data_IF_639505510185
#
_entry.id   IF_639505510185
#
_cell.length_a   1.000
_cell.length_b   1.000
_cell.length_c   1.000
_cell.angle_alpha   90.00
_cell.angle_beta   90.00
_cell.angle_gamma   90.00
#
_symmetry.space_group_name_H-M   'P 1'
#
loop_
_entity.id
_entity.type
_entity.pdbx_description
1 polymer ?
#
# COMPACT_ATOMS: atom_id res chain seq x y z
N UNK A 1 -3.97 -15.47 3.28
CA UNK A 1 -3.54 -14.27 2.91
C UNK A 1 -2.06 -14.25 2.98
N UNK A 2 -1.31 -14.12 1.68
CA UNK A 2 0.15 -13.18 1.80
C UNK A 2 0.45 -12.33 2.58
N UNK A 3 1.22 -12.06 3.76
CA UNK A 3 1.66 -11.11 4.25
C UNK A 3 2.85 -10.81 3.79
N UNK A 4 3.56 -9.89 2.74
CA UNK A 4 4.38 -9.95 2.42
C UNK A 4 5.59 -8.64 3.27
N UNK A 5 6.83 -9.65 3.96
CA UNK A 5 6.92 -8.00 4.55
C UNK A 5 8.71 -8.52 5.23
N UNK A 6 9.01 -7.56 5.90
CA UNK A 6 10.57 -7.02 5.94
C UNK A 6 10.41 -8.53 7.24
N UNK A 7 9.68 -8.47 8.16
CA UNK A 7 9.79 -8.73 9.72
C UNK A 7 9.57 -9.99 10.08
N UNK A 8 9.01 -11.01 9.60
CA UNK A 8 8.25 -12.13 9.39
C UNK A 8 8.62 -13.12 10.26
N UNK A 9 10.14 -12.95 10.92
CA UNK A 9 10.25 -13.72 12.08
C UNK A 9 10.05 -13.11 13.56
N UNK A 10 10.01 -11.80 13.18
CA UNK A 10 9.15 -11.20 14.40
C UNK A 10 8.08 -10.68 14.34
N UNK A 11 6.76 -11.30 14.71
CA UNK A 11 5.30 -10.60 14.37
C UNK A 11 5.03 -9.96 14.90
N UNK A 12 5.45 -9.69 15.91
CA UNK A 12 5.03 -8.76 16.85
C UNK A 12 4.75 -7.39 16.12
N UNK A 13 6.43 -7.19 15.43
CA UNK A 13 6.38 -6.10 14.48
C UNK A 13 5.33 -5.84 13.60
N UNK A 14 3.89 -6.45 13.43
CA UNK A 14 2.88 -6.70 12.54
C UNK A 14 1.61 -6.95 13.24
N UNK A 15 1.97 -7.24 14.57
CA UNK A 15 0.18 -7.47 15.43
C UNK A 15 -0.79 -6.73 15.35
N UNK A 16 -0.44 -5.05 14.90
CA UNK A 16 -1.54 -4.65 14.46
C UNK A 16 -2.48 -4.43 13.33
N UNK A 17 -1.44 -5.19 12.15
CA UNK A 17 -1.96 -5.58 11.07
C UNK A 17 -2.84 -6.83 10.72
N UNK A 18 -1.95 -7.84 11.76
CA UNK A 18 -2.64 -9.19 11.89
C UNK A 18 -4.05 -9.19 12.43
N UNK A 19 -4.08 -8.79 13.53
CA UNK A 19 -5.01 -8.48 14.36
C UNK A 19 -6.22 -7.87 13.67
N UNK A 20 -6.68 -6.40 12.79
CA UNK A 20 -6.92 -5.94 11.25
C UNK A 20 -7.43 -6.50 10.24
N UNK A 21 -6.77 -7.54 10.07
CA UNK A 21 -7.11 -9.00 9.41
C UNK A 21 -7.85 -9.75 10.07
N UNK A 22 -7.96 -10.15 11.59
CA UNK A 22 -8.90 -11.22 12.07
C UNK A 22 -10.00 -10.13 12.25
N UNK A 23 -10.16 -8.68 12.37
CA UNK A 23 -10.87 -8.11 12.95
C UNK A 23 -12.15 -8.23 11.74
N UNK A 24 -11.16 -7.95 10.19
CA UNK A 24 -12.34 -8.06 9.20
C UNK A 24 -12.57 -9.35 8.31
N UNK A 25 -11.81 -10.44 9.10
CA UNK A 25 -12.20 -11.76 8.99
C UNK A 25 -13.45 -11.65 9.76
N UNK A 26 -13.74 -12.06 10.87
CA UNK A 26 -14.90 -11.66 11.81
C UNK A 26 -16.03 -11.20 11.00
N UNK A 27 -15.83 -10.03 10.38
CA UNK A 27 -16.93 -9.17 9.95
C UNK A 27 -17.63 -9.46 8.46
N UNK A 28 -16.41 -10.61 7.65
CA UNK A 28 -16.52 -11.28 6.68
C UNK A 28 -17.17 -12.66 6.96
N UNK A 29 -17.41 -12.94 8.09
CA UNK A 29 -17.80 -14.48 7.98
C UNK A 29 -16.74 -15.41 7.88
N UNK A 30 -15.20 -15.03 7.58
CA UNK A 30 -14.03 -16.03 7.17
C UNK A 30 -13.11 -16.32 8.59
N UNK A 31 -12.55 -17.14 8.29
CA UNK A 31 -11.28 -17.46 8.93
C UNK A 31 -10.07 -16.82 7.90
N UNK A 32 -9.41 -15.59 8.59
CA UNK A 32 -8.08 -15.18 7.72
C UNK A 32 -7.19 -16.29 8.34
N UNK A 33 -6.40 -16.85 7.36
CA UNK A 33 -5.27 -17.51 7.54
C UNK A 33 -4.18 -17.01 7.09
N UNK A 34 -2.66 -16.96 7.45
CA UNK A 34 -1.51 -15.85 7.20
C UNK A 34 -0.50 -16.50 7.03
N UNK A 35 -0.08 -16.73 5.70
CA UNK A 35 0.84 -17.03 5.05
C UNK A 35 2.33 -15.75 5.22
N UNK A 36 3.34 -16.29 6.09
CA UNK A 36 4.13 -15.04 6.29
C UNK A 36 5.15 -15.09 5.43
N UNK A 37 5.84 -14.74 4.33
CA UNK A 37 6.60 -14.62 3.58
C UNK A 37 7.20 -13.12 3.68
N UNK A 38 8.85 -13.71 4.10
CA UNK A 38 10.35 -12.72 3.79
C UNK A 38 10.21 -12.41 2.31
N UNK A 39 9.80 -10.88 2.51
CA UNK A 39 10.25 -10.36 0.48
C UNK A 39 11.38 -10.63 0.44
N UNK A 40 12.78 -10.21 1.07
CA UNK A 40 14.35 -10.64 0.72
C UNK A 40 14.32 -12.05 -0.01
N UNK A 41 13.32 -13.17 0.81
CA UNK A 41 13.32 -14.43 -0.18
C UNK A 41 12.52 -14.43 -1.41
N UNK A 42 11.89 -13.78 -1.63
CA UNK A 42 10.87 -13.60 -3.26
C UNK A 42 11.45 -12.96 -3.78
N UNK A 43 11.60 -13.90 -5.31
CA UNK A 43 11.95 -13.32 -6.51
C UNK A 43 10.79 -13.77 -7.45
N UNK A 44 11.01 -13.50 -8.75
CA UNK A 44 10.21 -13.75 -9.88
C UNK A 44 9.78 -15.30 -9.88
N UNK A 45 11.11 -15.96 -9.87
CA UNK A 45 11.26 -17.90 -10.27
C UNK A 45 10.57 -18.32 -9.19
N UNK A 46 10.13 -17.83 -8.06
CA UNK A 46 9.32 -18.56 -6.89
C UNK A 46 8.70 -18.14 -6.43
N UNK A 47 7.82 -16.77 -6.94
CA UNK A 47 6.53 -16.08 -6.81
C UNK A 47 5.10 -16.88 -7.07
N UNK A 48 4.98 -17.65 -8.48
CA UNK A 48 3.83 -18.60 -8.28
C UNK A 48 3.88 -19.78 -6.84
N UNK A 49 5.16 -20.27 -6.84
CA UNK A 49 5.17 -21.06 -5.79
C UNK A 49 4.84 -20.68 -4.22
N UNK A 50 4.96 -19.64 -3.88
CA UNK A 50 5.11 -18.65 -2.92
C UNK A 50 3.51 -18.19 -2.97
N UNK A 51 2.83 -17.21 -3.84
CA UNK A 51 1.90 -16.86 -3.80
C UNK A 51 0.49 -17.37 -4.71
N UNK A 52 0.78 -18.51 -5.47
CA UNK A 52 -0.55 -18.79 -6.00
C UNK A 52 -1.47 -19.44 -5.32
N UNK A 53 -1.33 -19.82 -4.30
CA UNK A 53 -2.33 -20.49 -3.82
C UNK A 53 -3.21 -19.62 -2.51
N UNK A 54 -2.46 -18.13 -2.50
CA UNK A 54 -2.89 -17.26 -1.93
C UNK A 54 -4.45 -16.13 -2.62
N UNK A 55 -5.58 -16.17 -1.42
CA UNK A 55 -6.70 -15.50 -1.82
C UNK A 55 -6.18 -13.84 -2.02
N UNK A 56 -5.49 -13.26 -1.23
CA UNK A 56 -5.22 -11.77 -1.24
C UNK A 56 -3.64 -11.87 -0.88
N UNK A 57 -3.13 -10.55 -1.17
CA UNK A 57 -1.55 -10.17 -0.83
C UNK A 57 -1.51 -9.08 -0.19
N UNK A 58 -1.07 -8.70 0.83
CA UNK A 58 -0.93 -7.75 1.65
C UNK A 58 0.63 -7.07 1.71
N UNK A 59 1.17 -6.00 1.50
CA UNK A 59 2.38 -5.23 1.59
C UNK A 59 2.10 -4.32 2.91
N UNK A 60 2.73 -4.68 3.99
CA UNK A 60 2.54 -3.79 5.43
C UNK A 60 3.53 -2.35 5.22
N UNK A 61 3.71 -1.60 5.90
CA UNK A 61 4.04 -0.71 6.31
C UNK A 61 5.78 -1.23 6.85
N UNK A 62 6.99 0.01 6.17
CA UNK A 62 8.12 -0.71 6.96
C UNK A 62 9.11 0.30 6.62
N UNK A 63 10.73 0.25 7.11
CA UNK A 63 11.69 1.09 6.56
C UNK A 63 12.60 0.83 6.26
N UNK A 64 13.52 1.07 5.88
CA UNK A 64 15.07 0.92 4.86
C UNK A 64 14.57 -0.19 3.46
N UNK A 65 15.80 -0.43 3.00
CA UNK A 65 15.83 -0.88 1.93
C UNK A 65 15.20 -2.56 1.28
N UNK A 66 15.75 -3.24 2.34
CA UNK A 66 15.86 -4.88 2.72
C UNK A 66 14.84 -5.13 2.61
N UNK A 67 14.81 -6.38 1.43
CA UNK A 67 13.35 -6.56 0.74
C UNK A 67 12.84 -5.91 -0.42
N UNK A 68 12.70 -5.19 -0.30
CA UNK A 68 11.93 -4.20 -1.39
C UNK A 68 11.72 -4.95 -2.93
N UNK A 69 13.14 -5.20 -3.51
CA UNK A 69 12.56 -5.72 -4.59
C UNK A 69 11.27 -7.17 -4.70
N UNK A 70 11.75 -8.21 -3.85
CA UNK A 70 10.45 -8.73 -3.37
C UNK A 70 9.45 -8.64 -3.04
N UNK A 71 8.87 -7.13 -2.68
CA UNK A 71 7.82 -6.71 -2.42
C UNK A 71 7.18 -6.20 -3.54
N UNK A 72 7.97 -5.40 -4.55
CA UNK A 72 7.70 -5.30 -6.05
C UNK A 72 7.25 -6.72 -6.60
N UNK A 73 7.60 -7.64 -6.49
CA UNK A 73 7.18 -8.95 -7.44
C UNK A 73 6.03 -9.17 -6.55
N UNK A 74 6.10 -9.18 -5.22
CA UNK A 74 4.08 -9.56 -4.50
C UNK A 74 3.43 -8.43 -5.26
N UNK A 75 3.87 -6.95 -5.83
CA UNK A 75 2.82 -6.39 -6.13
C UNK A 75 2.34 -6.62 -7.81
N UNK A 76 3.58 -6.87 -8.12
CA UNK A 76 3.57 -7.31 -9.53
C UNK A 76 2.70 -8.38 -9.87
N UNK A 77 3.00 -9.52 -8.69
CA UNK A 77 2.27 -10.76 -9.19
C UNK A 77 1.07 -10.41 -9.01
N UNK A 78 0.44 -9.97 -7.90
CA UNK A 78 -1.01 -9.66 -7.75
C UNK A 78 -1.73 -8.54 -9.07
N UNK A 79 -0.94 -7.77 -9.43
CA UNK A 79 -1.42 -6.59 -10.37
C UNK A 79 -1.94 -7.72 -11.65
N UNK A 80 -1.21 -8.52 -12.19
CA UNK A 80 -1.11 -9.15 -13.55
C UNK A 80 -1.87 -10.47 -13.34
N UNK A 81 -2.01 -11.29 -11.99
CA UNK A 81 -2.91 -12.52 -11.36
C UNK A 81 -3.90 -12.44 -11.06
N UNK A 82 -4.44 -10.58 -10.82
CA UNK A 82 -5.97 -10.72 -10.59
C UNK A 82 -5.97 -11.15 -9.34
N UNK A 83 -4.82 -10.67 -8.01
CA UNK A 83 -5.26 -11.30 -6.93
C UNK A 83 -5.55 -10.34 -5.88
N UNK A 84 -6.05 -9.96 -5.15
CA UNK A 84 -6.24 -8.40 -4.12
C UNK A 84 -4.56 -8.22 -3.67
N UNK A 85 -4.81 -7.05 -3.83
CA UNK A 85 -3.36 -6.70 -3.52
C UNK A 85 -4.22 -5.35 -2.69
N UNK A 86 -3.31 -5.17 -1.10
CA UNK A 86 -3.55 -4.18 -0.14
C UNK A 86 -2.06 -3.90 0.20
N UNK A 87 -2.01 -2.43 0.06
CA UNK A 87 -0.73 -1.64 0.20
C UNK A 87 -0.67 -0.92 1.24
N UNK A 88 0.03 -0.88 2.40
CA UNK A 88 0.22 -0.07 3.64
C UNK A 88 1.60 1.00 3.81
N UNK A 89 1.53 2.12 3.58
CA UNK A 89 2.67 2.71 4.10
C UNK A 89 3.91 2.80 2.61
N UNK A 90 4.20 1.72 3.07
CA UNK A 90 5.64 1.43 2.40
C UNK A 90 5.13 0.57 1.08
N UNK A 91 3.85 -0.10 1.18
CA UNK A 91 3.12 -1.15 0.63
C UNK A 91 2.51 -0.32 -0.29
N UNK A 92 1.97 1.63 -0.26
CA UNK A 92 1.64 2.17 -1.47
C UNK A 92 2.44 2.47 -2.34
N UNK A 93 3.79 2.74 -1.77
CA UNK A 93 5.52 3.06 -2.36
C UNK A 93 5.47 1.75 -2.94
N UNK A 94 5.45 1.23 -3.24
CA UNK A 94 6.15 -0.44 -3.79
C UNK A 94 5.31 -0.83 -4.59
N UNK A 95 3.66 -0.43 -4.73
CA UNK A 95 2.68 -0.27 -5.66
C UNK A 95 2.69 0.46 -6.89
N UNK A 96 3.28 1.56 -6.35
CA UNK A 96 3.72 2.88 -7.46
C UNK A 96 4.78 2.72 -8.14
N UNK A 97 5.82 1.90 -7.33
CA UNK A 97 7.17 1.70 -8.06
C UNK A 97 7.21 0.50 -8.97
N UNK A 98 6.32 -0.40 -8.47
CA UNK A 98 5.63 -1.67 -9.51
C UNK A 98 5.01 -0.93 -10.72
N UNK A 99 4.32 0.02 -10.43
CA UNK A 99 3.93 0.42 -11.87
C UNK A 99 4.46 1.09 -12.83
N UNK A 100 5.07 2.00 -12.11
CA UNK A 100 5.92 2.65 -12.96
C UNK A 100 6.93 2.07 -13.73
N UNK A 101 7.49 1.04 -13.34
CA UNK A 101 8.49 0.07 -13.79
C UNK A 101 7.61 -0.68 -14.77
N UNK A 102 6.99 -1.47 -14.50
CA UNK A 102 6.21 -2.94 -15.39
C UNK A 102 5.23 -2.07 -16.58
N UNK A 103 4.44 -0.93 -16.04
CA UNK A 103 3.53 -0.62 -16.91
C UNK A 103 3.81 0.86 -17.61
N UNK A 104 4.22 1.76 -16.86
CA UNK A 104 5.24 3.02 -17.56
C UNK A 104 6.37 2.69 -18.39
N UNK A 105 7.25 1.49 -17.84
CA UNK A 105 8.40 1.25 -18.50
C UNK A 105 9.70 2.32 -17.88
N UNK A 106 9.54 2.49 -16.94
CA UNK A 106 10.26 3.15 -16.26
C UNK A 106 10.95 2.73 -15.60
N UNK A 107 12.10 1.47 -16.26
CA UNK A 107 12.66 0.96 -15.32
C UNK A 107 13.77 1.29 -14.25
N UNK A 108 14.34 2.44 -13.63
CA UNK A 108 15.11 2.93 -13.27
C UNK A 108 14.31 3.48 -11.63
N UNK A 109 12.44 3.43 -12.39
CA UNK A 109 11.74 4.14 -11.48
C UNK A 109 12.34 3.54 -9.80
N UNK A 110 11.97 4.57 -8.96
CA UNK A 110 12.42 4.21 -7.20
C UNK A 110 12.05 5.52 -6.35
N UNK A 111 12.20 4.61 -5.00
CA UNK A 111 12.01 6.22 -4.11
C UNK A 111 13.37 6.80 -3.57
N UNK A 112 13.25 7.43 -3.62
CA UNK A 112 14.13 8.53 -3.27
C UNK A 112 14.85 7.99 -2.05
N UNK A 113 14.18 7.76 -1.55
CA UNK A 113 14.99 7.18 0.25
C UNK A 113 15.96 5.56 -0.07
N UNK A 114 15.56 5.14 -1.31
CA UNK A 114 16.49 3.86 -1.74
C UNK A 114 17.46 4.11 -2.98
N UNK A 115 16.87 5.25 -3.64
CA UNK A 115 18.03 5.52 -4.86
C UNK A 115 17.88 6.83 -5.19
N UNK A 116 18.95 7.36 -4.75
CA UNK A 116 18.81 9.10 -4.74
C UNK A 116 19.26 9.48 -5.98
N UNK A 117 19.57 8.43 -6.99
CA UNK A 117 20.44 8.74 -7.95
C UNK A 117 19.14 8.38 -9.23
N UNK A 118 18.06 7.85 -8.96
CA UNK A 118 17.06 7.75 -9.52
C UNK A 118 16.64 8.92 -10.80
N UNK A 119 16.63 8.11 -12.30
CA UNK A 119 15.61 9.52 -13.15
C UNK A 119 14.17 10.03 -12.75
N UNK A 120 13.97 8.71 -12.09
CA UNK A 120 12.28 8.89 -12.00
C UNK A 120 12.16 8.06 -10.23
N UNK A 121 12.13 9.10 -9.97
CA UNK A 121 11.52 9.54 -7.75
C UNK A 121 10.42 9.32 -7.34
N UNK A 122 9.67 8.15 -8.31
CA UNK A 122 8.47 8.70 -8.21
C UNK A 122 7.89 8.75 -6.93
N UNK A 123 8.24 8.27 -5.35
CA UNK A 123 8.35 8.23 -4.19
C UNK A 123 9.82 9.17 -3.95
N UNK A 124 9.80 10.80 -3.21
CA UNK A 124 10.32 11.42 -3.11
C UNK A 124 9.98 12.21 -1.67
N UNK A 125 10.71 12.94 -1.40
CA UNK A 125 10.26 14.08 -0.14
C UNK A 125 9.68 15.12 -0.71
N UNK A 126 8.66 15.64 0.13
CA UNK A 126 8.10 17.09 -0.93
C UNK A 126 9.39 18.38 -0.61
N UNK A 127 9.52 18.81 -1.71
CA UNK A 127 10.24 20.32 -2.29
C UNK A 127 10.39 20.95 -0.56
N UNK A 128 9.54 21.98 0.11
CA UNK A 128 9.98 22.41 0.83
C UNK A 128 10.81 21.57 2.18
N UNK A 129 10.68 20.31 2.25
CA UNK A 129 11.02 19.65 3.37
C UNK A 129 13.04 18.63 2.92
N UNK A 130 12.96 19.27 1.62
CA UNK A 130 14.66 19.02 1.15
C UNK A 130 15.80 19.94 2.04
N UNK A 131 14.77 21.01 1.98
CA UNK A 131 16.08 21.93 2.81
C UNK A 131 16.48 22.24 4.37
N UNK A 132 15.46 21.01 5.18
CA UNK A 132 15.90 20.71 6.34
C UNK A 132 16.18 19.82 6.63
N UNK A 133 17.59 20.38 7.39
CA UNK A 133 19.06 19.72 8.45
C UNK A 133 18.51 18.85 9.10
N UNK A 134 17.69 18.84 9.62
CA UNK A 134 17.09 18.68 11.08
C UNK A 134 16.17 16.85 10.46
N UNK A 135 16.49 16.11 9.85
CA UNK A 135 15.47 14.69 9.08
C UNK A 135 14.29 14.23 9.70
N UNK A 136 14.26 14.37 11.49
CA UNK A 136 13.09 14.22 12.31
C UNK A 136 11.81 15.21 12.34
N UNK A 137 12.12 16.67 11.91
CA UNK A 137 11.27 17.61 11.62
C UNK A 137 10.39 17.60 10.56
N UNK A 138 10.67 16.13 9.81
CA UNK A 138 9.88 16.51 8.27
C UNK A 138 9.02 15.23 8.23
N UNK A 139 9.09 14.28 9.36
CA UNK A 139 7.91 13.02 9.44
C UNK A 139 6.37 13.67 9.94
N UNK A 140 5.74 13.12 8.46
CA UNK A 140 4.40 13.42 9.19
C UNK A 140 3.47 12.37 9.96
N UNK A 141 3.53 12.76 11.25
CA UNK A 141 3.29 11.60 12.51
C UNK A 141 1.65 12.30 12.88
N UNK A 142 0.89 11.14 13.24
CA UNK A 142 -0.73 11.46 13.54
C UNK A 142 -1.68 11.63 12.36
N UNK A 143 -2.64 12.22 13.05
CA UNK A 143 -3.94 12.03 12.39
C UNK A 143 -3.76 13.44 11.42
N UNK A 144 -4.15 13.37 10.10
CA UNK A 144 -4.62 14.18 8.81
C UNK A 144 -5.90 13.76 8.06
N UNK A 145 -5.86 14.65 7.68
CA UNK A 145 -7.72 14.43 6.93
C UNK A 145 -7.08 14.51 5.24
N UNK A 146 -8.42 13.46 5.00
CA UNK A 146 -7.99 12.99 3.85
C UNK A 146 -9.47 13.27 2.96
N UNK A 147 -9.34 13.68 1.55
CA UNK A 147 -10.75 13.96 0.93
C UNK A 147 -10.94 12.67 -0.21
N UNK A 148 -11.55 11.64 -0.03
CA UNK A 148 -11.81 10.99 -1.05
C UNK A 148 -12.41 10.71 -2.15
N UNK A 149 -12.20 10.57 -3.24
CA UNK A 149 -12.76 10.66 -4.89
C UNK A 149 -14.40 9.96 -4.91
N UNK A 150 -15.66 10.91 -5.21
CA UNK A 150 -16.71 10.16 -4.97
C UNK A 150 -16.71 9.19 -6.35
N UNK A 151 -17.49 7.82 -5.63
CA UNK A 151 -17.59 7.02 -6.68
C UNK A 151 -16.13 6.22 -6.64
N UNK A 152 -15.14 6.41 -6.30
CA UNK A 152 -14.03 5.55 -5.68
C UNK A 152 -14.00 4.21 -4.53
N UNK A 153 -14.17 3.23 -4.77
CA UNK A 153 -14.00 2.32 -3.79
C UNK A 153 -14.18 2.35 -2.06
N UNK A 154 -12.14 3.39 -2.14
CA UNK A 154 -12.35 3.77 -0.64
C UNK A 154 -13.90 4.72 -0.32
N UNK A 155 -14.25 5.76 -1.21
CA UNK A 155 -15.35 6.67 -0.29
C UNK A 155 -16.38 5.40 -0.37
N UNK A 156 -17.14 4.34 -0.99
CA UNK A 156 -17.65 3.16 -0.85
C UNK A 156 -17.50 2.83 0.14
N UNK A 157 -16.76 1.74 0.64
CA UNK A 157 -16.37 1.49 2.31
C UNK A 157 -16.11 2.42 3.09
N UNK A 158 -16.16 3.58 3.40
CA UNK A 158 -16.22 4.50 4.04
C UNK A 158 -17.53 5.16 4.34
N UNK A 159 -18.38 5.00 3.33
CA UNK A 159 -19.91 5.21 3.63
C UNK A 159 -19.26 7.14 3.32
N UNK A 160 -18.47 8.11 3.35
CA UNK A 160 -18.37 9.06 3.34
C UNK A 160 -16.79 9.49 2.38
N UNK A 161 -16.82 10.94 2.03
CA UNK A 161 -15.86 11.43 1.32
C UNK A 161 -14.92 11.68 2.23
N UNK A 162 -14.92 12.82 3.69
CA UNK A 162 -14.00 13.11 4.52
C UNK A 162 -13.45 12.08 5.32
N UNK A 163 -12.56 11.79 5.37
CA UNK A 163 -11.61 11.44 6.43
C UNK A 163 -10.74 11.17 7.18
N UNK A 164 -10.06 10.88 8.11
CA UNK A 164 -8.75 11.59 9.26
C UNK A 164 -7.88 10.26 9.44
N UNK A 165 -6.79 9.92 9.14
CA UNK A 165 -6.17 8.90 9.26
C UNK A 165 -4.90 8.52 9.43
N UNK A 166 -3.70 8.12 10.37
CA UNK A 166 -3.09 8.14 11.35
C UNK A 166 -1.91 7.89 10.20
N UNK A 167 -1.05 8.96 10.17
CA UNK A 167 0.45 8.86 9.46
C UNK A 167 1.94 8.77 9.97
N UNK A 168 2.50 7.90 9.65
CA UNK A 168 3.78 7.78 10.06
C UNK A 168 5.04 7.70 8.74
N UNK A 169 5.32 8.40 8.00
CA UNK A 169 6.34 8.57 7.00
C UNK A 169 6.57 9.74 6.73
N UNK A 170 7.91 10.11 5.37
CA UNK A 170 8.40 11.47 5.27
C UNK A 170 8.33 11.18 3.88
N UNK A 171 8.21 9.85 3.23
CA UNK A 171 8.35 10.38 1.41
C UNK A 171 7.24 10.28 1.13
N UNK A 172 6.83 10.63 0.16
CA UNK A 172 5.37 10.76 -0.46
C UNK A 172 5.75 10.15 -1.78
N UNK A 173 4.13 10.26 -2.50
CA UNK A 173 4.16 10.12 -4.12
C UNK A 173 4.56 11.58 -4.70
N UNK A 174 5.10 11.56 -5.92
CA UNK A 174 5.85 12.62 -6.29
C UNK A 174 4.65 12.94 -7.50
N UNK A 175 3.98 14.06 -7.13
CA UNK A 175 3.02 14.75 -8.01
C UNK A 175 4.09 15.09 -10.04
N UNK A 176 4.94 14.99 -9.89
CA UNK A 176 5.62 15.28 -11.41
C UNK A 176 5.33 14.34 -12.51
N UNK A 177 4.52 13.10 -11.82
CA UNK A 177 4.38 11.95 -12.68
C UNK A 177 3.03 11.34 -12.44
N UNK A 178 2.15 11.85 -11.61
CA UNK A 178 1.03 11.89 -11.35
C UNK A 178 -0.12 11.62 -12.63
N UNK A 179 0.21 12.70 -13.51
CA UNK A 179 -0.55 12.77 -14.79
C UNK A 179 -0.32 11.27 -15.62
N UNK A 180 0.87 10.88 -15.46
CA UNK A 180 1.15 9.22 -16.58
C UNK A 180 0.66 8.45 -15.62
N UNK A 181 0.62 8.09 -14.45
CA UNK A 181 0.03 7.27 -13.73
C UNK A 181 -1.38 7.46 -14.04
N UNK A 182 -2.24 8.35 -13.77
CA UNK A 182 -3.49 8.40 -14.30
C UNK A 182 -3.87 8.13 -15.63
N UNK A 183 -3.46 8.61 -16.88
CA UNK A 183 -3.19 7.79 -17.64
C UNK A 183 -3.17 6.67 -17.89
N UNK A 184 -1.77 5.87 -17.16
CA UNK A 184 -2.36 4.33 -17.71
C UNK A 184 -2.81 3.97 -16.57
N UNK A 185 -3.87 4.04 -16.23
CA UNK A 185 -5.08 3.38 -15.06
C UNK A 185 -4.38 3.62 -13.39
N UNK A 186 -3.49 3.92 -13.16
CA UNK A 186 -3.41 4.13 -11.50
C UNK A 186 -3.61 6.06 -10.87
N UNK A 187 -4.97 5.31 -10.29
CA UNK A 187 -5.82 6.61 -9.95
C UNK A 187 -5.35 6.83 -8.55
N UNK A 188 -5.09 8.16 -7.95
CA UNK A 188 -4.93 8.83 -6.62
C UNK A 188 -6.94 9.10 -6.37
N UNK A 189 -7.33 7.79 -5.75
CA UNK A 189 -8.88 7.76 -5.01
C UNK A 189 -8.58 8.82 -3.94
N UNK A 190 -7.75 9.20 -2.65
CA UNK A 190 -7.57 9.69 -1.45
C UNK A 190 -6.57 10.61 -1.74
N UNK A 191 -6.91 11.99 -1.15
CA UNK A 191 -5.76 13.23 -1.58
C UNK A 191 -6.20 13.64 -0.14
N UNK A 192 -4.58 14.92 0.37
CA UNK A 192 -5.07 16.05 1.46
C UNK A 192 -6.04 17.10 0.74
N UNK A 193 -6.22 17.63 1.76
CA UNK A 193 -7.54 18.15 1.33
C UNK A 193 -7.51 19.75 0.56
N UNK A 194 -6.03 20.06 0.28
CA UNK A 194 -5.40 21.15 -0.41
C UNK A 194 -5.05 20.14 -1.88
N UNK A 195 -5.44 19.03 -2.19
CA UNK A 195 -5.19 18.01 -3.62
C UNK A 195 -3.41 18.07 -3.74
N UNK A 196 -2.46 18.59 -2.83
CA UNK A 196 -1.31 17.82 -2.85
C UNK A 196 -0.42 16.83 -2.94
N UNK A 197 -1.16 15.89 -1.91
CA UNK A 197 -0.44 14.64 -2.00
C UNK A 197 -1.67 13.44 -1.90
N UNK A 198 -0.86 12.37 -2.51
CA UNK A 198 -1.96 10.90 -2.50
C UNK A 198 -1.19 10.73 -1.31
N UNK A 199 -2.95 10.06 -1.10
CA UNK A 199 -2.85 9.35 0.25
C UNK A 199 -3.51 7.57 -0.34
N UNK A 200 -4.46 7.65 -1.23
CA UNK A 200 -5.13 6.48 -1.73
C UNK A 200 -4.69 6.31 -3.02
N UNK A 201 -4.29 5.44 -3.87
CA UNK A 201 -3.93 4.55 -4.79
C UNK A 201 -5.21 4.00 -5.33
N UNK A 202 -6.08 3.53 -6.30
CA UNK A 202 -6.65 2.68 -6.62
C UNK A 202 -6.36 1.81 -8.68
N UNK A 203 -6.46 0.72 -8.54
CA UNK A 203 -6.86 0.27 -9.95
C UNK A 203 -7.87 0.02 -10.18
N UNK A 204 -8.94 0.77 -10.90
CA UNK A 204 -10.21 0.59 -10.70
C UNK A 204 -10.71 -0.62 -11.33
N UNK A 205 -9.81 -1.09 -13.03
CA UNK A 205 -10.26 -2.74 -13.48
C UNK A 205 -9.65 -3.70 -12.73
N UNK A 206 -9.05 -3.47 -11.72
CA UNK A 206 -8.50 -4.70 -11.02
C UNK A 206 -10.20 -4.98 -10.00
N UNK A 207 -9.83 -6.86 -9.70
CA UNK A 207 -11.03 -6.43 -8.51
C UNK A 207 -10.36 -6.37 -7.14
N UNK A 208 -9.31 -5.96 -6.76
CA UNK A 208 -9.05 -5.31 -5.77
C UNK A 208 -7.57 -4.81 -5.93
N UNK A 209 -7.28 -4.01 -5.96
CA UNK A 209 -6.08 -2.77 -5.68
C UNK A 209 -5.73 -1.81 -5.20
N UNK A 210 -5.55 -2.10 -3.92
CA UNK A 210 -5.93 -0.39 -2.98
C UNK A 210 -4.83 -0.15 -2.26
N UNK A 211 -4.11 1.18 -2.50
CA UNK A 211 -2.89 1.26 -1.40
C UNK A 211 -3.38 2.73 -0.53
N UNK A 212 -2.88 2.99 0.44
CA UNK A 212 -2.80 4.50 1.31
C UNK A 212 -1.41 4.28 1.85
N UNK A 213 -1.03 5.40 2.37
CA UNK A 213 -0.07 5.73 2.80
C UNK A 213 -0.02 5.95 4.29
N UNK A 214 -1.04 6.07 4.83
CA UNK A 214 -1.47 6.15 6.31
C UNK A 214 -1.76 4.88 6.79
N UNK A 215 -2.01 4.65 7.95
CA UNK A 215 -1.54 2.98 8.63
C UNK A 215 -3.31 2.90 9.22
N UNK A 216 -3.70 2.35 8.48
CA UNK A 216 -5.28 1.95 8.68
C UNK A 216 -5.36 0.90 9.72
N UNK A 217 -4.37 0.09 9.81
CA UNK A 217 -4.37 -0.73 11.49
C UNK A 217 -4.47 -0.40 12.86
N UNK A 218 -3.90 1.18 12.69
CA UNK A 218 -4.30 1.60 13.68
C UNK A 218 -5.49 2.38 14.64
N UNK A 219 -6.59 1.80 13.50
CA UNK A 219 -7.95 2.05 13.52
C UNK A 219 -8.91 1.19 13.36
N UNK A 220 -8.47 0.01 13.20
CA UNK A 220 -9.15 -1.31 13.57
C UNK A 220 -9.62 -1.82 14.56
N UNK A 221 -10.68 -1.91 14.75
CA UNK A 221 -10.87 -2.52 16.14
C UNK A 221 -11.90 -4.04 15.64
N UNK A 222 -12.34 -5.01 17.06
CA UNK A 222 -12.95 -6.01 16.85
C UNK A 222 -14.15 -5.53 16.43
N UNK A 223 -14.92 -4.41 16.83
CA UNK A 223 -16.20 -4.23 17.03
C UNK A 223 -16.51 -3.62 15.80
N UNK A 224 -15.63 -2.94 14.96
CA UNK A 224 -15.33 -1.74 13.88
C UNK A 224 -14.33 -2.26 13.22
N UNK A 225 -14.40 -3.38 12.19
CA UNK A 225 -12.91 -3.43 11.73
C UNK A 225 -12.33 -2.24 10.57
N UNK A 226 -11.56 -1.42 10.83
CA UNK A 226 -10.86 -0.30 9.14
C UNK A 226 -11.61 -0.85 8.09
N UNK A 227 -12.58 -0.05 7.17
CA UNK A 227 -13.21 -0.49 6.04
C UNK A 227 -12.64 -0.33 5.14
N UNK A 228 -10.81 -0.30 4.95
CA UNK A 228 -10.02 -0.97 3.60
C UNK A 228 -9.74 -2.26 3.96
N UNK A 229 -9.70 -2.93 5.36
CA UNK A 229 -9.19 -4.44 5.56
C UNK A 229 -10.63 -5.00 5.21
N UNK A 230 -11.85 -4.58 6.11
CA UNK A 230 -12.97 -5.21 5.46
C UNK A 230 -13.36 -5.42 4.15
N UNK A 231 -13.13 -4.59 3.02
CA UNK A 231 -13.13 -4.83 1.87
C UNK A 231 -12.00 -5.81 1.45
N UNK A 232 -10.74 -5.10 1.26
CA UNK A 232 -9.74 -6.06 1.25
C UNK A 232 -9.85 -7.79 1.36
N UNK A 233 -10.49 -7.96 2.61
CA UNK A 233 -10.56 -9.60 3.34
C UNK A 233 -11.92 -9.95 2.19
N UNK A 234 -12.92 -8.83 1.99
CA UNK A 234 -14.50 -9.57 1.28
C UNK A 234 -13.59 -10.01 0.00
N UNK A 235 -12.83 -9.13 -0.93
CA UNK A 235 -12.47 -9.13 -2.12
C UNK A 235 -11.78 -10.32 -1.92
N UNK A 236 -10.87 -10.76 -1.23
CA UNK A 236 -10.12 -12.28 -1.39
C UNK A 236 -11.33 -13.38 -0.76
N UNK A 237 -12.11 -13.34 -0.12
CA UNK A 237 -13.02 -14.25 0.32
C UNK A 237 -13.83 -14.52 -1.29
N UNK A 238 -14.37 -13.72 -1.42
CA UNK A 238 -14.94 -13.69 -3.23
C UNK A 238 -14.10 -14.73 -4.31
N UNK A 239 -13.01 -14.50 -4.31
CA UNK A 239 -11.98 -16.04 -4.84
C UNK A 239 -11.88 -17.62 -4.52
N UNK A 240 -12.62 -17.76 -3.19
CA UNK A 240 -12.04 -19.09 -3.06
C UNK A 240 -13.95 -19.62 -3.07
#
# INVERSE_FOLDING_TARGET
>A
IALVGKYTELHDAYLSVEESLFHAGTANNVIVDINWVDSSKLTQENAEAVLGGCAGILVPGGFGDRGIEGMIVAAQYARTHKIPYFGICLGMQIAVIEFARHVLGWEDAHSAEFDEFTKHPVIDIMPEQKSITQKGGTMRLGAYPCVLSEGSRAAALYGKTEISERHRHRYEFCNDFRDAFVAAGLVPTGLSPDGRLVEIVELPDHPWFTACQFHPEFKSRPDRPHPLFFGFVEAAASRI
#
